data_IF_435724069157
#
_entry.id   IF_435724069157
#
_cell.length_a   1.000
_cell.length_b   1.000
_cell.length_c   1.000
_cell.angle_alpha   90.00
_cell.angle_beta   90.00
_cell.angle_gamma   90.00
#
_symmetry.space_group_name_H-M   'P 1'
#
loop_
_entity.id
_entity.type
_entity.pdbx_description
1 polymer ?
#
# COMPACT_ATOMS: atom_id res chain seq x y z
N UNK A 1 -43.71 -14.57 -0.42
CA UNK A 1 -43.97 -13.43 -1.39
C UNK A 1 -42.54 -12.14 -1.27
N UNK A 2 -41.82 -12.65 -2.28
CA UNK A 2 -40.63 -12.22 -2.22
C UNK A 2 -40.90 -10.29 -2.32
N UNK A 3 -40.78 -9.58 -1.98
CA UNK A 3 -40.41 -8.12 -2.42
C UNK A 3 -39.47 -7.92 -3.17
N UNK A 4 -39.78 -7.30 -4.49
CA UNK A 4 -39.01 -7.51 -5.87
C UNK A 4 -39.09 -5.68 -5.41
N UNK A 5 -38.50 -5.52 -4.51
CA UNK A 5 -38.16 -3.52 -4.77
C UNK A 5 -37.37 -3.32 -5.96
N UNK A 6 -38.00 -2.65 -6.90
CA UNK A 6 -37.64 -2.16 -8.09
C UNK A 6 -36.64 -0.86 -7.84
N UNK A 7 -35.67 -1.10 -8.32
CA UNK A 7 -34.32 0.17 -8.42
C UNK A 7 -34.26 0.37 -9.31
N UNK A 8 -34.76 1.96 -9.52
CA UNK A 8 -34.54 2.78 -10.27
C UNK A 8 -33.14 3.73 -10.16
N UNK A 9 -32.04 3.57 -10.62
CA UNK A 9 -30.96 4.21 -10.61
C UNK A 9 -30.41 5.68 -11.66
N UNK A 10 -30.66 6.31 -10.41
CA UNK A 10 -30.59 7.56 -10.88
C UNK A 10 -29.25 8.43 -11.70
N UNK A 11 -28.26 7.71 -11.07
CA UNK A 11 -26.95 8.55 -11.83
C UNK A 11 -26.33 7.25 -11.91
N UNK A 12 -26.30 6.27 -13.48
CA UNK A 12 -26.05 5.59 -13.87
C UNK A 12 -24.29 5.70 -14.06
N UNK A 13 -24.38 6.74 -14.61
CA UNK A 13 -23.02 7.96 -15.05
C UNK A 13 -22.17 7.03 -13.97
N UNK A 14 -22.36 7.57 -13.10
CA UNK A 14 -21.10 7.27 -11.84
C UNK A 14 -20.88 5.62 -11.42
N UNK A 15 -21.50 5.07 -11.76
CA UNK A 15 -21.45 3.40 -11.75
C UNK A 15 -20.35 2.99 -13.05
N UNK A 16 -20.56 3.86 -14.31
CA UNK A 16 -20.02 3.76 -15.66
C UNK A 16 -18.50 3.76 -14.93
N UNK A 17 -17.63 4.87 -14.77
CA UNK A 17 -16.49 5.17 -13.79
C UNK A 17 -16.03 4.44 -13.05
N UNK A 18 -16.71 4.13 -12.25
CA UNK A 18 -16.57 3.54 -10.58
C UNK A 18 -15.63 4.64 -9.46
N UNK A 19 -15.29 4.01 -8.63
CA UNK A 19 -14.65 4.86 -8.02
C UNK A 19 -13.07 5.14 -8.16
N UNK A 20 -12.99 5.78 -9.69
CA UNK A 20 -11.74 6.01 -9.89
C UNK A 20 -11.14 7.43 -8.89
N UNK A 21 -9.95 8.02 -8.46
CA UNK A 21 -9.88 9.12 -8.21
C UNK A 21 -10.07 9.79 -9.81
N UNK A 22 -10.33 11.20 -9.42
CA UNK A 22 -10.53 12.38 -10.24
C UNK A 22 -9.48 12.22 -11.46
N UNK A 23 -8.43 11.91 -11.87
CA UNK A 23 -7.75 12.14 -12.75
C UNK A 23 -7.97 13.78 -13.39
N UNK A 24 -7.08 14.76 -13.12
CA UNK A 24 -7.10 15.98 -13.52
C UNK A 24 -7.28 16.01 -15.34
N UNK A 25 -8.31 15.99 -15.49
CA UNK A 25 -8.48 15.95 -16.68
C UNK A 25 -8.61 16.87 -17.09
N UNK A 26 -7.62 17.86 -16.87
CA UNK A 26 -7.59 19.12 -18.01
C UNK A 26 -8.43 18.74 -19.02
N UNK A 27 -9.52 19.28 -19.50
CA UNK A 27 -10.85 19.38 -20.15
C UNK A 27 -9.72 19.67 -21.48
N UNK A 28 -9.20 18.85 -22.21
CA UNK A 28 -8.45 19.03 -23.65
C UNK A 28 -9.54 20.41 -24.20
N UNK A 29 -8.97 20.82 -24.91
CA UNK A 29 -9.91 22.17 -25.65
C UNK A 29 -10.60 21.08 -26.81
N UNK A 30 -11.73 21.88 -27.29
CA UNK A 30 -12.31 21.74 -28.54
C UNK A 30 -11.06 21.71 -29.92
N UNK A 31 -10.17 23.39 -29.64
CA UNK A 31 -9.39 23.53 -30.64
C UNK A 31 -8.12 22.77 -30.61
N UNK A 32 -7.81 21.92 -29.45
CA UNK A 32 -6.20 21.86 -29.18
C UNK A 32 -6.73 19.73 -29.70
N UNK A 33 -7.84 19.22 -30.00
CA UNK A 33 -8.42 18.18 -30.26
C UNK A 33 -8.30 18.16 -31.82
N UNK A 34 -8.84 19.40 -32.33
CA UNK A 34 -8.98 19.56 -33.65
C UNK A 34 -7.47 19.74 -34.20
N UNK A 35 -6.48 20.48 -33.51
CA UNK A 35 -5.41 20.66 -34.10
C UNK A 35 -4.27 19.55 -33.48
N UNK A 36 -4.59 18.42 -33.08
CA UNK A 36 -4.09 17.13 -32.84
C UNK A 36 -4.42 16.37 -33.79
N UNK A 37 -5.87 16.65 -33.95
CA UNK A 37 -6.25 15.70 -35.41
C UNK A 37 -5.81 16.00 -36.59
N UNK A 38 -5.33 17.12 -37.04
CA UNK A 38 -4.91 17.93 -37.90
C UNK A 38 -3.49 17.32 -38.04
N UNK A 39 -2.84 17.73 -36.83
CA UNK A 39 -1.23 17.26 -36.89
C UNK A 39 -1.19 15.51 -36.95
N UNK A 40 -1.91 14.66 -36.39
CA UNK A 40 -1.88 13.69 -37.52
C UNK A 40 -1.87 13.41 -38.43
N UNK A 41 -3.23 13.68 -39.00
CA UNK A 41 -3.56 13.85 -40.64
C UNK A 41 -2.27 13.96 -41.09
N UNK A 42 -1.73 15.03 -40.89
CA UNK A 42 -0.76 15.66 -41.63
C UNK A 42 0.52 14.34 -41.44
N UNK A 43 0.92 13.98 -40.18
CA UNK A 43 1.84 13.35 -39.93
C UNK A 43 1.32 11.53 -40.69
N UNK A 44 0.59 10.86 -40.80
CA UNK A 44 -0.20 10.26 -41.35
C UNK A 44 0.20 10.24 -42.57
N UNK A 45 -0.36 11.58 -43.58
CA UNK A 45 -0.29 11.28 -45.22
C UNK A 45 1.12 11.31 -45.62
N UNK A 46 2.18 12.05 -44.38
CA UNK A 46 3.51 12.68 -44.78
C UNK A 46 4.63 11.25 -44.26
N UNK A 47 3.77 10.29 -43.87
CA UNK A 47 4.72 9.33 -43.21
C UNK A 47 5.76 8.27 -43.90
N UNK A 48 6.63 8.60 -43.58
CA UNK A 48 7.35 7.65 -44.58
C UNK A 48 8.68 6.84 -43.67
N UNK A 49 8.64 5.89 -44.10
CA UNK A 49 9.65 4.49 -43.16
C UNK A 49 11.11 4.91 -43.23
N UNK A 50 11.63 5.45 -42.20
CA UNK A 50 13.13 6.09 -41.70
C UNK A 50 13.55 4.99 -41.33
N UNK A 51 14.08 3.82 -41.55
CA UNK A 51 14.51 2.77 -40.79
C UNK A 51 15.64 3.48 -39.72
N UNK A 52 16.63 4.02 -40.32
CA UNK A 52 17.49 4.72 -39.59
C UNK A 52 17.02 5.44 -38.44
N UNK A 53 16.51 6.08 -38.05
CA UNK A 53 15.55 7.18 -36.94
C UNK A 53 14.88 6.45 -36.09
N UNK A 54 14.29 4.87 -36.38
CA UNK A 54 13.67 4.33 -35.49
C UNK A 54 14.09 4.24 -34.66
N UNK A 55 15.02 3.67 -33.94
CA UNK A 55 15.99 3.56 -32.77
C UNK A 55 17.17 4.13 -32.68
N UNK A 56 17.66 5.23 -32.08
CA UNK A 56 19.05 5.33 -31.91
C UNK A 56 19.90 4.21 -30.73
N UNK A 57 20.83 3.78 -31.39
CA UNK A 57 21.49 2.99 -30.54
C UNK A 57 22.00 3.59 -28.89
N UNK A 58 22.18 4.82 -28.67
CA UNK A 58 21.88 5.27 -26.96
C UNK A 58 21.02 5.07 -26.80
N UNK A 59 19.54 5.14 -27.22
CA UNK A 59 18.15 5.03 -27.09
C UNK A 59 18.00 3.36 -26.08
N UNK A 60 18.88 2.58 -26.93
CA UNK A 60 18.69 0.67 -26.55
C UNK A 60 19.76 0.59 -25.46
N UNK A 61 20.87 1.28 -25.75
CA UNK A 61 21.62 1.70 -24.31
C UNK A 61 21.13 1.43 -23.00
N UNK A 62 20.26 2.65 -22.82
CA UNK A 62 19.37 3.61 -21.75
C UNK A 62 18.54 2.13 -21.77
N UNK A 63 17.45 1.77 -22.45
CA UNK A 63 16.46 0.76 -21.98
C UNK A 63 16.74 -0.50 -21.74
N UNK A 64 18.67 -1.13 -22.00
CA UNK A 64 18.90 -2.07 -21.39
C UNK A 64 19.59 -1.72 -20.20
N UNK A 65 19.88 -0.58 -19.73
CA UNK A 65 20.56 -0.14 -18.62
C UNK A 65 19.18 -0.04 -17.57
N UNK A 66 17.73 0.16 -17.73
CA UNK A 66 16.77 0.19 -17.32
C UNK A 66 16.66 -0.91 -16.72
N UNK A 67 16.81 -2.11 -17.66
CA UNK A 67 16.02 -3.43 -17.53
C UNK A 67 16.66 -4.37 -16.93
N UNK A 68 18.49 -3.90 -16.92
CA UNK A 68 19.30 -4.67 -16.22
C UNK A 68 19.47 -4.86 -14.90
N UNK A 69 19.54 -6.09 -13.84
CA UNK A 69 19.34 -6.01 -12.47
C UNK A 69 20.18 -4.84 -11.94
N UNK A 70 19.78 -4.09 -11.14
CA UNK A 70 20.35 -2.52 -10.40
C UNK A 70 19.95 -1.22 -11.56
N UNK A 71 19.00 -1.52 -12.52
CA UNK A 71 18.08 -0.96 -13.40
C UNK A 71 17.08 -0.53 -12.63
N UNK A 72 16.59 1.00 -13.17
CA UNK A 72 15.83 1.77 -12.85
C UNK A 72 14.24 0.89 -12.64
N UNK A 73 13.96 -0.14 -13.71
CA UNK A 73 12.68 -1.25 -14.08
C UNK A 73 12.85 -2.04 -13.51
N UNK A 74 14.08 -2.83 -12.97
CA UNK A 74 14.38 -4.07 -12.09
C UNK A 74 14.11 -3.96 -10.10
N UNK A 75 13.63 -2.83 -9.72
CA UNK A 75 13.99 -2.54 -8.43
C UNK A 75 12.98 -3.29 -7.55
N UNK A 76 12.59 -4.65 -7.73
CA UNK A 76 12.11 -5.89 -7.13
C UNK A 76 12.82 -7.00 -7.56
N UNK A 77 13.30 -6.91 -8.24
CA UNK A 77 13.96 -8.29 -8.87
C UNK A 77 15.26 -8.74 -7.43
N UNK A 78 14.67 -9.42 -6.63
CA UNK A 78 15.90 -9.50 -5.59
C UNK A 78 15.75 -11.31 -5.19
N UNK A 79 16.60 -12.13 -6.28
CA UNK A 79 16.28 -13.01 -6.45
C UNK A 79 17.08 -14.19 -5.21
N UNK A 80 16.79 -13.74 -4.09
CA UNK A 80 17.37 -14.20 -2.84
C UNK A 80 15.35 -14.66 -2.57
N UNK A 81 15.17 -15.62 -2.71
CA UNK A 81 13.99 -16.40 -1.91
C UNK A 81 13.92 -16.13 -0.17
N UNK A 82 13.24 -15.15 0.31
CA UNK A 82 14.07 -14.73 1.38
C UNK A 82 13.35 -15.98 2.19
N UNK A 83 12.86 -17.04 2.45
CA UNK A 83 12.92 -18.31 2.54
C UNK A 83 14.23 -19.22 2.81
N UNK A 84 15.04 -18.62 2.17
CA UNK A 84 16.05 -19.67 1.74
C UNK A 84 17.10 -19.06 2.55
N UNK A 85 17.06 -17.58 3.34
CA UNK A 85 17.81 -16.71 4.45
C UNK A 85 17.61 -16.62 5.54
N UNK A 86 15.85 -17.05 5.70
CA UNK A 86 15.31 -16.94 7.16
C UNK A 86 15.07 -18.15 7.78
N UNK A 87 16.38 -18.53 8.96
CA UNK A 87 16.03 -19.70 9.80
C UNK A 87 14.76 -20.29 9.73
N UNK A 88 14.37 -21.67 10.13
CA UNK A 88 12.89 -22.03 10.01
C UNK A 88 12.10 -21.28 11.62
N UNK A 89 12.95 -21.31 12.50
CA UNK A 89 12.63 -21.40 14.13
C UNK A 89 12.61 -19.53 14.32
N UNK A 90 13.27 -18.69 13.37
CA UNK A 90 12.97 -17.40 13.40
C UNK A 90 11.43 -17.10 12.40
N UNK A 91 11.13 -17.79 11.29
CA UNK A 91 10.20 -17.83 10.43
C UNK A 91 8.79 -18.14 11.57
N UNK A 92 8.89 -18.96 12.77
CA UNK A 92 7.90 -20.26 13.46
C UNK A 92 7.88 -18.82 14.77
N UNK A 93 8.65 -18.52 14.74
CA UNK A 93 8.67 -16.86 16.24
C UNK A 93 8.71 -15.97 15.55
N UNK A 94 8.46 -15.54 14.44
CA UNK A 94 7.66 -14.32 13.79
C UNK A 94 6.51 -14.43 13.48
N UNK A 95 5.91 -15.74 12.97
CA UNK A 95 4.55 -16.02 12.95
C UNK A 95 3.68 -15.70 14.17
N UNK A 96 4.45 -16.81 15.28
CA UNK A 96 3.36 -16.45 16.71
C UNK A 96 3.34 -15.08 17.26
N UNK A 97 4.56 -14.07 16.85
CA UNK A 97 4.25 -12.60 17.63
C UNK A 97 3.56 -11.90 16.57
N UNK A 98 3.03 -12.10 15.30
CA UNK A 98 2.37 -11.86 14.26
C UNK A 98 0.69 -12.34 14.83
N UNK A 99 0.48 -13.08 14.88
CA UNK A 99 -0.87 -14.03 15.52
C UNK A 99 -1.13 -13.15 16.63
N UNK A 100 -0.36 -13.17 17.94
CA UNK A 100 -0.41 -12.75 19.05
C UNK A 100 -0.87 -10.83 18.88
N UNK A 101 -0.25 -10.71 18.22
CA UNK A 101 -0.66 -9.18 17.65
C UNK A 101 -1.37 -8.43 17.00
N UNK A 102 -1.79 -9.37 16.29
CA UNK A 102 -2.89 -9.44 15.27
C UNK A 102 -4.14 -9.56 16.52
N UNK A 103 -4.14 -10.83 17.50
CA UNK A 103 -5.27 -10.58 17.95
C UNK A 103 -5.40 -9.59 19.09
N UNK A 104 -4.55 -8.80 19.57
CA UNK A 104 -4.45 -8.03 20.50
C UNK A 104 -5.04 -6.64 19.47
N UNK A 105 -4.20 -6.06 18.42
CA UNK A 105 -5.32 -5.27 17.18
C UNK A 105 -6.40 -5.41 17.30
N UNK A 106 -7.07 -6.73 17.33
CA UNK A 106 -8.32 -7.20 16.35
C UNK A 106 -8.96 -6.98 18.30
N UNK A 107 -8.66 -6.98 19.41
CA UNK A 107 -9.58 -6.86 20.80
C UNK A 107 -9.91 -5.29 20.65
N UNK A 108 -8.88 -4.46 20.37
CA UNK A 108 -8.26 -2.97 20.57
C UNK A 108 -9.63 -2.35 19.07
N UNK A 109 -9.40 -2.72 17.74
CA UNK A 109 -10.04 -2.25 16.40
C UNK A 109 -11.55 -2.60 17.40
N UNK A 110 -11.97 -3.47 18.09
CA UNK A 110 -13.53 -3.78 18.31
C UNK A 110 -13.97 -2.92 19.36
N UNK A 111 -13.02 -2.24 19.81
CA UNK A 111 -13.24 -1.27 21.16
C UNK A 111 -13.53 -0.09 20.09
N UNK A 112 -13.89 0.41 18.52
CA UNK A 112 -13.83 1.26 18.37
C UNK A 112 -15.43 1.04 17.40
N UNK A 113 -16.22 1.93 17.12
CA UNK A 113 -16.23 3.30 18.17
C UNK A 113 -16.50 2.85 19.29
N UNK A 114 -16.09 4.05 20.13
CA UNK A 114 -16.59 4.08 22.00
C UNK A 114 -17.84 4.30 22.43
N UNK A 115 -18.83 4.20 21.73
CA UNK A 115 -20.21 3.79 22.23
C UNK A 115 -20.22 3.92 23.52
N UNK A 116 -19.86 2.91 24.73
CA UNK A 116 -20.24 2.89 26.26
C UNK A 116 -18.89 3.23 27.18
N UNK A 117 -19.06 3.81 27.99
CA UNK A 117 -17.80 3.83 28.81
C UNK A 117 -17.28 2.71 29.22
N UNK A 118 -17.58 1.81 28.78
CA UNK A 118 -16.53 0.50 29.23
C UNK A 118 -16.07 0.05 28.40
N UNK A 119 -16.05 0.64 27.15
CA UNK A 119 -15.20 0.47 26.01
C UNK A 119 -14.34 1.49 25.77
N UNK A 120 -14.41 2.36 26.63
CA UNK A 120 -13.40 3.83 26.38
C UNK A 120 -12.44 3.09 27.33
N UNK A 121 -12.89 2.74 29.09
CA UNK A 121 -11.33 1.93 29.77
C UNK A 121 -10.88 0.43 28.99
N UNK A 122 -11.58 0.41 28.46
CA UNK A 122 -11.29 -1.33 27.76
C UNK A 122 -9.93 -1.09 26.44
N UNK A 123 -10.34 0.53 25.65
CA UNK A 123 -9.31 0.95 24.92
C UNK A 123 -7.98 1.21 25.42
N UNK A 124 -8.10 2.11 27.02
CA UNK A 124 -7.10 2.56 27.60
C UNK A 124 -6.11 1.21 28.18
N UNK A 125 -6.78 0.11 28.57
CA UNK A 125 -6.38 -0.97 28.97
C UNK A 125 -5.50 -2.04 27.97
N UNK A 126 -5.88 -1.53 26.79
CA UNK A 126 -5.84 -2.13 25.33
C UNK A 126 -4.70 -1.45 24.82
N UNK A 127 -4.32 -0.32 24.82
CA UNK A 127 -3.14 0.76 24.84
C UNK A 127 -2.27 0.10 25.88
N UNK A 128 -2.45 0.05 26.57
CA UNK A 128 -1.28 -0.27 27.57
C UNK A 128 -0.46 -1.92 27.50
N UNK A 129 -1.54 -2.20 27.18
CA UNK A 129 -1.09 -4.08 26.66
C UNK A 129 -0.68 -4.05 25.06
N UNK A 130 -0.53 -3.18 24.45
CA UNK A 130 0.28 -2.91 22.98
C UNK A 130 1.42 -2.84 23.27
N UNK A 131 1.44 -1.76 23.77
CA UNK A 131 2.86 -1.05 24.76
C UNK A 131 3.70 -2.26 25.32
N UNK A 132 3.46 -3.18 26.46
CA UNK A 132 3.51 -3.80 27.22
C UNK A 132 4.43 -5.46 26.04
N UNK A 133 3.24 -5.19 24.75
CA UNK A 133 3.82 -6.44 24.16
C UNK A 133 4.91 -5.79 23.39
N UNK A 134 4.57 -4.58 22.60
CA UNK A 134 6.04 -3.97 21.86
C UNK A 134 7.40 -3.69 22.85
N UNK A 135 7.15 -3.55 24.04
CA UNK A 135 8.36 -3.71 24.80
C UNK A 135 8.96 -5.16 25.10
N UNK A 136 8.42 -5.70 25.97
CA UNK A 136 8.29 -7.56 25.97
C UNK A 136 8.48 -8.23 25.08
N UNK A 137 8.27 -8.14 23.86
CA UNK A 137 7.89 -9.59 22.62
C UNK A 137 8.89 -9.03 21.52
N UNK A 138 8.40 -7.63 21.04
CA UNK A 138 8.75 -6.98 19.61
C UNK A 138 9.71 -6.49 19.78
N UNK A 139 10.60 -5.74 20.52
CA UNK A 139 11.95 -5.46 21.03
C UNK A 139 13.00 -6.25 20.96
N UNK A 140 12.79 -7.84 21.98
CA UNK A 140 14.09 -8.51 22.39
C UNK A 140 13.62 -9.16 20.59
N UNK A 141 12.57 -9.67 20.11
CA UNK A 141 12.74 -10.07 18.71
C UNK A 141 13.36 -9.29 17.84
N UNK A 142 13.38 -8.14 17.76
CA UNK A 142 14.33 -7.36 16.78
C UNK A 142 15.76 -7.62 17.03
N UNK A 143 16.22 -7.14 18.41
CA UNK A 143 17.77 -7.75 19.12
C UNK A 143 18.51 -8.59 18.26
N UNK A 144 17.51 -9.89 18.50
CA UNK A 144 17.36 -11.05 18.15
C UNK A 144 18.23 -11.18 16.77
N UNK A 145 16.97 -10.22 15.98
CA UNK A 145 17.23 -10.49 14.09
C UNK A 145 18.56 -9.30 14.46
N UNK A 146 19.35 -8.34 14.98
CA UNK A 146 20.08 -7.89 14.62
C UNK A 146 21.36 -8.41 15.25
N UNK A 147 21.66 -9.06 15.83
CA UNK A 147 22.22 -9.91 16.50
C UNK A 147 22.63 -11.26 15.31
N UNK A 148 21.87 -11.42 15.04
CA UNK A 148 21.98 -13.08 13.88
C UNK A 148 22.07 -12.05 12.41
N UNK A 149 22.32 -11.01 12.20
CA UNK A 149 22.91 -10.31 10.45
C UNK A 149 21.38 -10.41 9.74
N UNK A 150 20.15 -10.38 10.20
CA UNK A 150 19.10 -10.53 9.54
C UNK A 150 18.41 -9.44 9.39
N UNK A 151 17.70 -9.49 7.94
CA UNK A 151 17.07 -8.27 7.66
C UNK A 151 15.81 -7.59 9.03
N UNK A 152 16.34 -6.00 9.21
CA UNK A 152 15.24 -6.25 10.27
C UNK A 152 14.08 -5.44 9.50
N UNK A 153 13.61 -5.29 8.01
CA UNK A 153 12.44 -5.41 7.54
C UNK A 153 11.41 -6.23 8.12
N UNK A 154 11.89 -7.19 8.64
CA UNK A 154 10.68 -8.40 8.87
C UNK A 154 9.69 -8.04 10.05
N UNK A 155 10.22 -7.31 10.79
CA UNK A 155 9.52 -6.47 12.05
C UNK A 155 8.79 -4.80 11.42
N UNK A 156 9.01 -4.53 9.99
CA UNK A 156 8.51 -3.30 9.67
C UNK A 156 7.03 -3.09 9.65
N UNK A 157 6.11 -4.15 9.08
CA UNK A 157 5.23 -4.40 9.44
C UNK A 157 4.18 -4.21 10.16
N UNK A 158 4.95 -5.30 11.11
CA UNK A 158 4.09 -5.47 12.64
C UNK A 158 4.32 -4.17 13.71
N UNK A 159 5.32 -3.56 13.16
CA UNK A 159 5.33 -2.02 13.82
C UNK A 159 4.57 -0.53 12.94
N UNK A 160 4.20 -1.02 12.40
CA UNK A 160 2.97 -0.33 10.98
C UNK A 160 1.95 -0.19 11.68
N UNK A 161 1.54 -1.37 12.17
CA UNK A 161 0.30 -1.97 12.72
C UNK A 161 0.04 -1.42 13.59
N UNK A 162 1.03 -1.32 14.66
CA UNK A 162 0.98 -1.13 16.33
C UNK A 162 1.14 0.72 16.18
N UNK A 163 2.17 1.29 15.21
CA UNK A 163 1.70 2.38 15.12
C UNK A 163 0.78 2.95 14.48
N UNK A 164 -0.16 2.27 13.40
CA UNK A 164 -1.43 2.80 13.11
C UNK A 164 -2.45 2.58 14.37
N UNK A 165 -2.85 1.36 14.79
CA UNK A 165 -3.13 1.71 16.12
C UNK A 165 -2.88 2.70 17.56
N UNK A 166 -1.90 3.18 17.45
CA UNK A 166 -1.32 4.41 18.49
C UNK A 166 -2.16 5.65 17.93
N UNK A 167 -1.91 5.83 16.48
CA UNK A 167 -2.42 6.94 16.15
C UNK A 167 -4.04 7.10 15.54
N UNK A 168 -4.48 5.52 16.06
CA UNK A 168 -5.67 6.07 16.31
C UNK A 168 -6.09 6.25 17.75
N UNK A 169 -5.53 5.61 18.37
CA UNK A 169 -5.66 6.04 19.77
C UNK A 169 -5.70 7.35 20.27
N UNK A 170 -4.59 7.93 19.88
CA UNK A 170 -4.30 9.19 20.09
C UNK A 170 -5.20 10.52 19.20
N UNK A 171 -6.15 10.14 17.93
CA UNK A 171 -6.31 11.00 17.73
C UNK A 171 -8.20 10.79 18.60
N UNK A 172 -8.31 9.73 19.21
CA UNK A 172 -9.69 9.28 19.72
C UNK A 172 -9.18 10.38 21.02
N UNK A 173 -8.02 10.21 21.42
CA UNK A 173 -7.77 10.79 23.16
C UNK A 173 -8.14 12.77 22.55
N UNK A 174 -7.44 13.32 21.64
CA UNK A 174 -7.68 14.20 21.27
C UNK A 174 -9.04 14.98 21.05
N UNK A 175 -9.47 13.85 20.27
CA UNK A 175 -10.85 14.17 20.31
C UNK A 175 -12.14 14.37 21.58
N UNK A 176 -11.40 13.86 22.56
CA UNK A 176 -12.24 13.81 23.84
C UNK A 176 -11.76 15.02 24.69
N UNK A 177 -10.42 15.76 24.16
CA UNK A 177 -10.40 16.68 25.01
C UNK A 177 -9.55 16.87 26.20
N UNK A 178 -8.76 14.75 26.28
CA UNK A 178 -7.98 14.35 27.11
C UNK A 178 -6.54 14.51 26.54
#
# INVERSE_FOLDING_TARGET
KQNTSTLNLTKVSRYLSGPIPTLDNEGTSAEEVVMAVNSLNNSIYHWSTNLPSVLTPSSAIVALGEVIPGGSLMKNFDGTQLKDTVPSEIQVEMKQLYCALSELLRHFWCCFPTTTSQLEEKVLAMQASLQRFEYAKLQPFQEKLGRNCLPLQLCDHMRSLLQAAYKKFTTWQSRLGR
#
